data_IF_989624218722
#
_entry.id   IF_989624218722
#
_cell.length_a   1.000
_cell.length_b   1.000
_cell.length_c   1.000
_cell.angle_alpha   90.00
_cell.angle_beta   90.00
_cell.angle_gamma   90.00
#
_symmetry.space_group_name_H-M   'P 1'
#
loop_
_entity.id
_entity.type
_entity.pdbx_description
1 polymer ?
#
# COMPACT_ATOMS: atom_id res chain seq x y z
N UNK A 1 -12.80 14.88 -6.48
CA UNK A 1 -11.15 15.11 -6.08
C UNK A 1 -10.47 13.19 -5.69
N UNK A 2 -9.00 14.09 -6.02
CA UNK A 2 -8.06 12.13 -5.96
C UNK A 2 -7.95 11.88 -4.74
N UNK A 3 -8.02 10.62 -4.19
CA UNK A 3 -7.42 10.50 -3.22
C UNK A 3 -6.07 9.27 -3.39
N UNK A 4 -5.25 9.18 -2.84
CA UNK A 4 -4.16 7.93 -3.30
C UNK A 4 -4.48 7.01 -1.44
N UNK A 5 -4.89 6.06 -1.41
CA UNK A 5 -4.60 5.05 -0.46
C UNK A 5 -3.56 4.33 -1.21
N UNK A 6 -2.34 4.21 0.37
CA UNK A 6 -1.54 3.50 0.49
C UNK A 6 -1.60 2.41 1.22
N UNK A 7 -1.55 1.18 0.90
CA UNK A 7 -2.00 -0.22 1.74
C UNK A 7 -0.80 -1.32 1.71
N UNK A 8 -0.46 -1.28 2.77
CA UNK A 8 1.24 -2.01 2.78
C UNK A 8 0.78 -3.41 2.84
N UNK A 9 -0.52 -3.69 2.25
CA UNK A 9 -1.24 -5.33 2.36
C UNK A 9 -1.78 -5.55 0.95
N UNK A 10 -2.26 -6.65 0.73
CA UNK A 10 -2.93 -7.13 -0.44
C UNK A 10 -4.75 -6.71 -0.01
N UNK A 11 -5.17 -5.81 -1.22
CA UNK A 11 -6.56 -4.87 -1.47
C UNK A 11 -7.28 -5.82 -1.51
N UNK A 12 -8.62 -6.10 -0.73
CA UNK A 12 -9.42 -6.58 -0.66
C UNK A 12 -9.58 -8.33 -0.13
N UNK A 13 -8.08 -8.91 -0.34
CA UNK A 13 -8.06 -9.98 0.55
C UNK A 13 -8.75 -10.23 2.10
N UNK A 14 -9.35 -11.60 2.33
CA UNK A 14 -9.75 -11.51 3.07
C UNK A 14 -8.85 -11.79 4.61
N UNK A 15 -9.36 -11.66 5.81
CA UNK A 15 -8.13 -11.42 7.06
C UNK A 15 -7.15 -10.53 6.73
N UNK A 16 -6.67 -9.37 5.89
CA UNK A 16 -5.90 -8.50 6.02
C UNK A 16 -6.58 -6.80 6.16
N UNK A 17 -5.33 -5.89 6.16
CA UNK A 17 -6.17 -5.14 6.18
C UNK A 17 -6.28 -4.31 5.05
N UNK A 18 -6.67 -4.96 3.90
CA UNK A 18 -6.93 -4.81 2.50
C UNK A 18 -8.52 -4.76 2.70
N UNK A 19 -8.52 -6.29 3.45
CA UNK A 19 -10.57 -6.21 3.81
C UNK A 19 -10.89 -4.88 4.31
N UNK A 20 -10.51 -4.14 5.46
CA UNK A 20 -10.95 -3.53 6.46
C UNK A 20 -10.69 -2.03 4.76
N UNK A 21 -9.85 -1.82 4.13
CA UNK A 21 -9.85 -0.67 3.31
C UNK A 21 -10.87 -0.82 2.64
N UNK A 22 -11.80 -1.97 1.73
CA UNK A 22 -12.31 -1.98 0.77
C UNK A 22 -13.81 -1.27 0.55
N UNK A 23 -14.60 -1.15 2.10
CA UNK A 23 -16.04 -0.47 2.40
C UNK A 23 -15.60 0.67 2.25
N UNK A 24 -14.66 1.71 2.91
CA UNK A 24 -13.97 2.60 2.99
C UNK A 24 -13.58 3.32 1.42
N UNK A 25 -12.96 2.35 0.51
CA UNK A 25 -12.36 2.67 -0.73
C UNK A 25 -14.20 2.76 -1.53
N UNK A 26 -15.35 1.66 -1.61
CA UNK A 26 -16.08 1.95 -2.06
C UNK A 26 -17.25 2.78 -1.45
N UNK A 27 -17.19 3.27 -0.58
CA UNK A 27 -18.13 4.33 -0.08
C UNK A 27 -16.90 5.69 -0.79
N UNK A 28 -16.20 6.26 -0.39
CA UNK A 28 -15.40 6.94 -1.43
C UNK A 28 -15.78 7.17 -2.85
N UNK A 29 -16.05 6.06 -3.90
CA UNK A 29 -16.33 6.23 -5.13
C UNK A 29 -17.20 5.81 -4.98
N UNK A 30 -18.64 5.75 -4.38
CA UNK A 30 -19.97 6.22 -4.01
C UNK A 30 -20.61 7.64 -4.45
N UNK A 31 -19.18 8.42 -3.25
CA UNK A 31 -19.54 9.90 -3.04
C UNK A 31 -18.99 10.56 -3.90
N UNK A 32 -18.56 9.56 -5.06
CA UNK A 32 -18.09 10.37 -6.67
C UNK A 32 -16.27 10.97 -6.52
N UNK A 33 -15.49 10.58 -5.46
CA UNK A 33 -14.24 10.43 -5.12
C UNK A 33 -13.46 9.46 -5.96
N UNK A 34 -12.09 9.89 -6.58
CA UNK A 34 -11.40 9.06 -7.65
C UNK A 34 -10.19 8.80 -6.59
N UNK A 35 -10.46 7.18 -6.49
CA UNK A 35 -9.16 6.87 -5.20
C UNK A 35 -8.45 5.86 -6.21
N UNK A 36 -7.06 6.15 -6.06
CA UNK A 36 -6.07 5.62 -6.66
C UNK A 36 -4.85 4.94 -5.46
N UNK A 37 -5.41 3.24 -5.74
CA UNK A 37 -4.87 2.26 -4.57
C UNK A 37 -3.26 1.95 -4.74
N UNK A 38 -2.17 1.94 -4.18
CA UNK A 38 -1.17 1.41 -4.14
C UNK A 38 -0.86 0.48 -3.06
N UNK A 39 -1.14 -0.69 -3.21
CA UNK A 39 -0.53 -1.99 -2.55
C UNK A 39 0.12 -3.11 -3.12
N UNK A 40 -0.16 -4.12 -2.03
CA UNK A 40 1.24 -5.24 -2.35
C UNK A 40 0.55 -5.89 -3.42
N UNK A 41 -1.08 -6.48 -3.36
CA UNK A 41 -1.78 -7.43 -4.18
C UNK A 41 -3.03 -6.96 -4.02
N UNK A 42 -3.54 -8.06 -4.70
CA UNK A 42 -5.09 -7.88 -5.00
C UNK A 42 -5.83 -9.26 -5.91
N UNK A 43 -6.94 -9.42 -5.32
CA UNK A 43 -7.74 -10.48 -6.03
C UNK A 43 -8.31 -10.29 -7.75
N UNK A 44 -9.28 -9.42 -6.88
CA UNK A 44 -9.78 -8.43 -8.38
C UNK A 44 -9.29 -7.20 -8.66
N UNK A 45 -9.26 -6.35 -9.74
CA UNK A 45 -8.85 -5.27 -10.19
C UNK A 45 -10.46 -4.60 -10.56
N UNK A 46 -11.80 -5.03 -10.94
CA UNK A 46 -12.95 -4.95 -11.64
C UNK A 46 -12.83 -3.63 -10.75
N UNK A 47 -13.48 -2.02 -11.55
CA UNK A 47 -14.23 -1.43 -11.31
C UNK A 47 -13.08 -0.68 -9.96
N UNK A 48 -11.70 -0.63 -9.70
CA UNK A 48 -11.26 -0.02 -8.80
C UNK A 48 -10.00 0.66 -9.92
N UNK A 49 -8.94 1.24 -9.77
CA UNK A 49 -7.73 2.40 -10.00
C UNK A 49 -7.05 1.91 -8.93
N UNK A 50 -6.33 0.50 -9.19
CA UNK A 50 -5.38 -0.14 -8.17
C UNK A 50 -4.04 -0.46 -9.08
N UNK A 51 -2.83 -0.28 -8.24
CA UNK A 51 -1.64 -0.39 -8.49
C UNK A 51 -0.81 -1.35 -7.78
N UNK A 52 0.17 -2.39 -8.10
CA UNK A 52 0.69 -3.01 -7.29
C UNK A 52 1.92 -1.83 -7.35
N UNK A 53 2.27 -1.82 -5.74
CA UNK A 53 3.58 -1.09 -5.79
C UNK A 53 4.70 -1.83 -6.14
N UNK A 54 5.07 -2.80 -6.68
CA UNK A 54 6.27 -3.57 -7.57
C UNK A 54 5.90 -4.38 -8.23
N UNK A 55 6.11 -5.44 -9.06
CA UNK A 55 5.82 -6.93 -9.73
C UNK A 55 5.96 -7.42 -8.40
N UNK A 56 4.97 -8.92 -8.11
CA UNK A 56 5.39 -9.56 -7.59
C UNK A 56 5.59 -9.32 -6.11
N UNK A 57 5.20 -8.04 -5.51
CA UNK A 57 5.06 -7.22 -3.61
C UNK A 57 4.40 -8.63 -3.28
N UNK A 58 3.63 -9.16 -3.09
CA UNK A 58 2.92 -10.38 -2.59
C UNK A 58 3.80 -11.30 -1.94
N UNK A 59 4.28 -11.64 -3.36
CA UNK A 59 5.54 -13.03 -3.06
C UNK A 59 6.64 -12.77 -2.10
N UNK A 60 7.13 -11.76 -2.87
CA UNK A 60 8.38 -10.58 -2.08
C UNK A 60 8.05 -11.15 -0.25
N UNK A 61 6.72 -10.47 -0.12
CA UNK A 61 6.30 -9.89 1.06
C UNK A 61 6.22 -11.34 2.25
N UNK A 62 5.80 -12.17 1.57
CA UNK A 62 5.18 -13.68 1.59
C UNK A 62 6.90 -13.77 2.02
N UNK A 63 8.14 -14.11 1.01
CA UNK A 63 9.48 -15.03 1.12
C UNK A 63 9.69 -14.23 2.34
N UNK A 64 9.81 -12.85 2.55
CA UNK A 64 10.21 -12.48 3.89
C UNK A 64 9.44 -12.54 5.51
N UNK A 65 8.26 -13.28 4.98
CA UNK A 65 7.69 -13.40 6.56
C UNK A 65 7.90 -14.79 6.67
N UNK A 66 8.43 -15.60 5.50
CA UNK A 66 8.67 -17.00 5.99
C UNK A 66 9.64 -17.31 6.77
N UNK A 67 10.77 -16.55 6.04
CA UNK A 67 12.44 -16.10 6.80
C UNK A 67 12.29 -16.79 8.44
N UNK A 68 11.26 -15.39 9.43
CA UNK A 68 11.63 -15.88 11.09
C UNK A 68 10.89 -17.06 10.98
N UNK A 69 10.02 -17.67 10.44
CA UNK A 69 9.22 -19.05 10.66
C UNK A 69 10.37 -20.18 10.60
N UNK A 70 10.78 -20.17 9.75
CA UNK A 70 11.49 -21.52 8.82
C UNK A 70 13.24 -21.41 9.08
N UNK A 71 13.48 -20.17 9.35
CA UNK A 71 15.37 -19.93 8.87
C UNK A 71 16.10 -19.39 10.36
N UNK A 72 15.55 -18.35 10.69
CA UNK A 72 15.70 -17.66 11.93
C UNK A 72 14.94 -16.28 12.64
N UNK A 73 14.34 -16.86 13.60
CA UNK A 73 13.26 -16.10 14.59
C UNK A 73 13.51 -14.53 14.91
N UNK A 74 14.77 -14.50 14.90
CA UNK A 74 15.24 -12.61 15.23
C UNK A 74 15.14 -11.87 13.80
N UNK A 75 14.54 -12.25 12.80
CA UNK A 75 14.89 -11.91 11.31
C UNK A 75 13.84 -10.66 11.46
N UNK A 76 14.55 -9.31 11.10
CA UNK A 76 13.46 -8.40 10.96
C UNK A 76 12.52 -7.97 10.15
N UNK A 77 11.67 -8.94 9.72
CA UNK A 77 10.64 -8.99 8.41
C UNK A 77 10.11 -8.15 8.47
N UNK A 78 9.38 -7.67 9.82
CA UNK A 78 8.62 -6.41 9.99
C UNK A 78 9.57 -4.62 9.36
N UNK A 79 10.52 -4.75 9.59
CA UNK A 79 11.28 -3.44 9.12
C UNK A 79 11.45 -3.67 8.09
N UNK A 80 12.03 -4.72 7.54
CA UNK A 80 12.43 -4.95 5.91
C UNK A 80 11.44 -4.66 4.60
N UNK A 81 10.45 -5.25 4.90
CA UNK A 81 8.99 -5.15 4.46
C UNK A 81 8.62 -3.51 3.96
N UNK A 82 8.37 -3.52 5.37
CA UNK A 82 8.30 -1.54 5.27
C UNK A 82 9.14 -0.66 4.48
N UNK A 83 10.37 -0.83 4.89
CA UNK A 83 12.07 -0.20 4.56
C UNK A 83 11.44 -0.56 2.43
N UNK A 84 10.82 -1.89 1.73
CA UNK A 84 11.07 -2.12 0.92
C UNK A 84 9.89 -1.41 0.03
N UNK A 85 8.22 -1.40 0.72
CA UNK A 85 7.31 -1.36 0.53
C UNK A 85 7.11 0.31 0.24
N UNK A 86 8.33 1.46 1.10
CA UNK A 86 8.09 2.73 1.49
C UNK A 86 8.78 3.20 0.38
N UNK A 87 10.13 2.85 0.01
CA UNK A 87 11.08 3.04 -1.08
C UNK A 87 10.10 2.81 -2.53
N UNK A 88 9.67 1.92 -2.97
CA UNK A 88 8.62 1.35 -4.33
C UNK A 88 7.84 3.04 -4.26
N UNK A 89 6.88 2.73 -2.96
CA UNK A 89 6.07 3.26 -3.03
C UNK A 89 6.63 5.42 -3.61
N UNK A 90 7.16 5.74 -2.57
CA UNK A 90 7.92 6.84 -2.70
C UNK A 90 8.68 7.09 -4.06
N UNK A 91 8.92 5.75 -5.15
CA UNK A 91 9.62 6.26 -6.54
C UNK A 91 8.25 6.71 -7.44
N UNK A 92 7.31 5.38 -6.32
CA UNK A 92 6.29 5.75 -7.50
C UNK A 92 4.99 6.93 -7.63
N UNK A 93 4.92 7.98 -6.15
CA UNK A 93 4.25 9.16 -6.19
C UNK A 93 5.32 10.17 -6.00
N UNK A 94 6.54 10.35 -6.56
CA UNK A 94 6.99 11.58 -6.19
C UNK A 94 6.48 12.41 -7.27
N UNK A 95 6.50 12.11 -8.17
CA UNK A 95 6.36 12.91 -9.46
C UNK A 95 4.53 13.07 -9.83
N UNK A 96 3.88 12.70 -8.95
CA UNK A 96 2.45 12.55 -8.97
C UNK A 96 1.68 13.05 -7.59
N UNK A 97 2.18 13.19 -6.78
CA UNK A 97 2.23 13.68 -5.49
C UNK A 97 1.12 15.15 -5.81
N UNK A 98 1.08 15.88 -6.74
CA UNK A 98 0.55 17.28 -7.08
C UNK A 98 -0.82 16.73 -6.95
N UNK A 99 -1.22 15.49 -7.87
CA UNK A 99 -2.39 15.14 -8.57
C UNK A 99 -3.38 14.75 -7.35
N UNK A 100 -3.02 14.26 -6.20
CA UNK A 100 -3.77 14.01 -4.89
C UNK A 100 -3.47 15.23 -3.91
N UNK A 101 -5.45 15.06 -3.55
CA UNK A 101 -5.57 16.12 -2.50
C UNK A 101 -5.57 15.39 -1.16
N UNK A 102 -6.05 14.22 -1.37
CA UNK A 102 -6.06 13.61 0.14
C UNK A 102 -4.87 12.48 -0.04
N UNK A 103 -4.21 11.92 0.99
CA UNK A 103 -3.41 10.89 1.27
C UNK A 103 -3.21 10.07 2.17
N UNK A 104 -4.04 8.89 2.34
CA UNK A 104 -4.77 8.26 3.37
C UNK A 104 -3.80 6.82 3.50
N UNK A 105 -2.91 6.74 4.25
CA UNK A 105 -2.02 5.53 4.29
C UNK A 105 -2.26 5.08 5.65
N UNK A 106 -2.29 3.02 5.80
CA UNK A 106 -2.38 2.47 6.54
C UNK A 106 -1.26 1.92 7.36
N UNK A 107 -0.10 2.61 7.08
CA UNK A 107 0.69 1.94 7.81
C UNK A 107 1.07 3.64 8.17
N UNK A 108 2.20 3.10 9.07
CA UNK A 108 3.37 4.27 9.64
C UNK A 108 4.78 4.40 8.79
N UNK A 109 4.65 5.26 7.72
CA UNK A 109 5.66 4.99 6.84
C UNK A 109 6.50 6.34 6.74
N UNK A 110 7.50 7.13 7.67
CA UNK A 110 7.85 8.56 8.00
C UNK A 110 8.80 9.00 6.51
N UNK A 111 9.74 8.17 6.00
CA UNK A 111 10.42 8.64 4.72
C UNK A 111 8.83 9.36 3.32
N UNK A 112 8.12 8.18 3.31
CA UNK A 112 6.84 9.40 2.95
C UNK A 112 6.34 9.95 3.75
N UNK A 113 6.10 10.02 4.52
CA UNK A 113 5.67 11.37 5.50
C UNK A 113 6.17 12.89 5.33
N UNK A 114 7.56 12.14 5.15
CA UNK A 114 8.51 13.42 4.95
C UNK A 114 8.34 14.25 3.46
N UNK A 115 8.48 13.24 2.58
CA UNK A 115 8.42 13.62 1.34
C UNK A 115 7.11 14.18 1.29
N UNK A 116 5.63 14.14 2.26
CA UNK A 116 4.59 14.52 1.74
C UNK A 116 4.39 15.90 2.26
N UNK A 117 5.41 15.72 3.32
CA UNK A 117 5.36 17.20 4.29
C UNK A 117 6.32 18.45 3.90
N UNK A 118 7.48 17.96 2.81
CA UNK A 118 8.49 18.41 1.95
C UNK A 118 7.72 19.61 0.74
N UNK A 119 5.89 18.60 0.76
CA UNK A 119 5.58 19.14 -0.57
C UNK A 119 4.91 20.61 -0.37
#
# INVERSE_FOLDING_TARGET
MNILYILNSDFGVSNTIGARAKPIVDEAIKRGYNPHIICRGYRNNRGYNLRQVFPFADKVMKALTAIPIFIHRDFPAGDLKNFIFQYFVMKEIRNTLEKYHIIHSWDFLPKLYRLIKEK
#
